data_IF_692313185542
#
_entry.id   IF_692313185542
#
_cell.length_a   1.000
_cell.length_b   1.000
_cell.length_c   1.000
_cell.angle_alpha   90.00
_cell.angle_beta   90.00
_cell.angle_gamma   90.00
#
_symmetry.space_group_name_H-M   'P 1'
#
loop_
_entity.id
_entity.type
_entity.pdbx_description
1 polymer ?
#
# COMPACT_ATOMS: atom_id res chain seq x y z
N UNK A 1 -18.15 -21.14 -5.48
CA UNK A 1 -18.08 -19.31 -4.86
C UNK A 1 -17.14 -18.42 -5.40
N UNK A 2 -16.88 -19.29 -7.06
CA UNK A 2 -15.70 -18.60 -7.44
C UNK A 2 -15.51 -17.69 -8.35
N UNK A 3 -17.00 -17.22 -9.21
CA UNK A 3 -17.44 -16.42 -10.03
C UNK A 3 -17.12 -14.89 -9.43
N UNK A 4 -16.95 -14.57 -7.92
CA UNK A 4 -17.16 -13.59 -7.49
C UNK A 4 -15.59 -13.70 -6.13
N UNK A 5 -15.27 -14.57 -5.93
CA UNK A 5 -13.89 -14.36 -5.09
C UNK A 5 -12.70 -14.16 -6.35
N UNK A 6 -12.72 -14.68 -7.75
CA UNK A 6 -11.10 -14.77 -8.19
C UNK A 6 -10.88 -13.88 -8.65
N UNK A 7 -12.05 -12.79 -9.43
CA UNK A 7 -12.29 -11.53 -9.66
C UNK A 7 -11.70 -10.43 -8.87
N UNK A 8 -12.45 -10.77 -7.69
CA UNK A 8 -12.35 -9.91 -6.35
C UNK A 8 -10.72 -9.35 -5.83
N UNK A 9 -10.00 -10.59 -6.00
CA UNK A 9 -8.04 -11.07 -5.41
C UNK A 9 -7.69 -10.48 -7.11
N UNK A 10 -8.01 -10.89 -7.95
CA UNK A 10 -7.33 -10.46 -9.03
C UNK A 10 -7.39 -8.85 -9.31
N UNK A 11 -8.61 -7.98 -9.02
CA UNK A 11 -8.96 -6.53 -8.97
C UNK A 11 -7.76 -6.57 -7.65
N UNK A 12 -7.86 -6.78 -6.83
CA UNK A 12 -7.49 -6.15 -5.49
C UNK A 12 -5.87 -6.29 -5.56
N UNK A 13 -5.59 -7.52 -6.09
CA UNK A 13 -3.85 -7.26 -6.39
C UNK A 13 -3.33 -6.43 -7.55
N UNK A 14 -4.59 -5.97 -8.95
CA UNK A 14 -4.43 -4.70 -9.90
C UNK A 14 -4.55 -3.55 -8.97
N UNK A 15 -5.06 -3.23 -7.98
CA UNK A 15 -5.53 -1.67 -7.37
C UNK A 15 -3.70 -1.84 -6.49
N UNK A 16 -3.10 -2.76 -5.72
CA UNK A 16 -2.04 -2.93 -5.29
C UNK A 16 -1.18 -2.60 -6.49
N UNK A 17 -0.63 -3.02 -7.32
CA UNK A 17 0.24 -2.61 -7.90
C UNK A 17 0.17 -1.08 -8.79
N UNK A 18 -1.06 -0.69 -8.78
CA UNK A 18 -1.60 0.86 -9.61
C UNK A 18 -0.74 1.53 -8.14
N UNK A 19 -1.50 1.31 -6.92
CA UNK A 19 -0.87 2.24 -5.82
C UNK A 19 0.64 2.11 -5.51
N UNK A 20 0.89 1.00 -5.78
CA UNK A 20 2.82 1.06 -5.53
C UNK A 20 2.98 2.06 -6.62
N UNK A 21 2.62 1.90 -7.61
CA UNK A 21 3.35 2.61 -8.72
C UNK A 21 2.92 4.05 -8.99
N UNK A 22 2.08 4.59 -8.71
CA UNK A 22 1.21 5.52 -8.16
C UNK A 22 2.43 6.36 -6.82
N UNK A 23 2.45 5.75 -5.68
CA UNK A 23 3.48 6.10 -4.93
C UNK A 23 4.66 6.08 -5.45
N UNK A 24 5.55 5.16 -5.99
CA UNK A 24 6.90 5.17 -6.81
C UNK A 24 6.65 6.51 -7.47
N UNK A 25 6.25 6.59 -8.56
CA UNK A 25 6.27 7.96 -9.90
C UNK A 25 5.79 8.90 -8.88
N UNK A 26 5.27 9.18 -8.09
CA UNK A 26 4.77 10.38 -7.26
C UNK A 26 5.65 11.02 -6.36
N UNK A 27 6.25 9.87 -5.64
CA UNK A 27 6.97 10.15 -4.89
C UNK A 27 8.73 11.00 -5.44
N UNK A 28 9.19 10.19 -6.64
CA UNK A 28 9.96 10.26 -7.35
C UNK A 28 10.12 11.93 -7.95
N UNK A 29 8.77 12.15 -8.17
CA UNK A 29 8.56 13.10 -9.30
C UNK A 29 8.64 14.40 -7.79
N UNK A 30 8.11 14.44 -6.82
CA UNK A 30 8.33 15.13 -6.17
C UNK A 30 9.68 15.30 -5.27
N UNK A 31 10.45 14.29 -5.12
CA UNK A 31 11.91 14.77 -4.98
C UNK A 31 12.86 15.27 -6.10
N UNK A 32 12.40 15.35 -7.67
CA UNK A 32 12.25 16.06 -8.76
C UNK A 32 12.08 17.31 -8.58
N UNK A 33 11.38 17.70 -7.63
CA UNK A 33 10.52 19.14 -7.89
C UNK A 33 9.41 19.21 -8.94
N UNK A 34 8.88 18.32 -9.56
CA UNK A 34 8.04 18.15 -10.38
C UNK A 34 6.50 19.08 -9.56
N UNK A 35 6.22 20.12 -10.79
CA UNK A 35 5.15 20.56 -9.61
C UNK A 35 3.64 20.14 -9.90
N UNK A 36 3.26 19.10 -10.89
CA UNK A 36 2.35 18.32 -11.22
C UNK A 36 1.99 17.67 -10.18
N UNK A 37 3.07 17.25 -9.08
CA UNK A 37 2.36 16.18 -7.83
C UNK A 37 1.45 16.56 -6.82
N UNK A 38 1.62 18.28 -7.39
CA UNK A 38 0.54 19.24 -6.20
C UNK A 38 -0.68 19.19 -6.60
N UNK A 39 -1.33 18.27 -8.01
CA UNK A 39 -2.03 18.54 -9.03
C UNK A 39 -3.10 17.79 -8.09
N UNK A 40 -4.51 18.89 -8.37
CA UNK A 40 -5.62 17.95 -7.57
C UNK A 40 -6.30 16.95 -7.82
N UNK A 41 -6.40 16.98 -9.31
CA UNK A 41 -6.46 15.56 -10.04
C UNK A 41 -6.08 14.27 -9.45
N UNK A 42 -4.53 14.79 -9.64
CA UNK A 42 -3.70 13.46 -8.77
C UNK A 42 -3.83 12.55 -7.44
N UNK A 43 -4.29 14.33 -6.46
CA UNK A 43 -4.62 13.90 -5.22
C UNK A 43 -6.07 13.15 -5.28
N UNK A 44 -6.58 13.44 -6.36
CA UNK A 44 -8.24 12.44 -6.39
C UNK A 44 -7.67 10.75 -6.80
N UNK A 45 -6.93 10.84 -7.69
CA UNK A 45 -6.37 9.73 -8.09
C UNK A 45 -5.94 8.61 -7.37
N UNK A 46 -5.45 9.31 -6.52
CA UNK A 46 -4.54 9.12 -5.50
C UNK A 46 -5.10 8.31 -4.53
N UNK A 47 -6.35 9.27 -3.60
CA UNK A 47 -7.39 9.21 -3.19
C UNK A 47 -8.08 7.93 -3.05
N UNK A 48 -8.54 8.16 -4.31
CA UNK A 48 -9.25 6.95 -4.76
C UNK A 48 -8.78 5.35 -4.80
N UNK A 49 -7.97 5.73 -5.53
CA UNK A 49 -6.82 4.49 -5.18
C UNK A 49 -7.28 3.71 -3.80
N UNK A 50 -6.25 4.85 -2.80
CA UNK A 50 -6.26 4.01 -2.09
C UNK A 50 -7.47 3.80 -0.87
N UNK A 51 -8.50 4.48 -1.46
CA UNK A 51 -10.18 3.97 -0.69
C UNK A 51 -10.04 2.68 -1.64
N UNK A 52 -10.43 1.69 -2.82
CA UNK A 52 -10.62 1.11 -3.44
C UNK A 52 -9.75 -0.34 -2.56
N UNK A 53 -8.22 -0.26 -2.77
CA UNK A 53 -7.38 -0.84 -2.30
C UNK A 53 -7.87 -1.29 -0.49
N UNK A 54 -8.27 0.10 0.21
CA UNK A 54 -8.64 -1.07 1.81
C UNK A 54 -10.25 -1.20 1.47
N UNK A 55 -11.02 -0.95 0.74
CA UNK A 55 -12.42 -1.30 0.92
C UNK A 55 -12.08 -3.26 0.66
N UNK A 56 -11.40 -3.31 -1.03
CA UNK A 56 -11.27 -4.62 -1.54
C UNK A 56 -10.76 -5.43 -0.29
N UNK A 57 -9.55 -4.72 -0.03
CA UNK A 57 -8.36 -5.53 1.23
C UNK A 57 -9.32 -6.26 2.45
N UNK A 58 -10.19 -5.40 3.04
CA UNK A 58 -11.26 -5.63 3.88
C UNK A 58 -12.08 -6.73 3.40
N UNK A 59 -12.95 -6.36 2.53
CA UNK A 59 -14.29 -7.41 1.96
C UNK A 59 -13.35 -8.76 1.98
N UNK A 60 -12.26 -9.14 0.99
CA UNK A 60 -11.08 -10.50 0.80
C UNK A 60 -11.03 -10.84 2.75
N UNK A 61 -10.62 -9.82 3.14
CA UNK A 61 -10.20 -10.63 4.66
C UNK A 61 -11.61 -11.47 5.12
N UNK A 62 -12.87 -10.63 4.99
CA UNK A 62 -13.93 -10.96 5.55
C UNK A 62 -14.58 -12.39 4.80
N UNK A 63 -14.42 -12.37 3.31
CA UNK A 63 -14.89 -13.23 2.76
C UNK A 63 -14.11 -14.71 2.77
N UNK A 64 -12.65 -13.91 3.11
CA UNK A 64 -11.91 -15.47 3.58
C UNK A 64 -11.67 -15.81 5.01
N UNK A 65 -12.48 -15.24 5.25
CA UNK A 65 -12.64 -15.96 6.87
C UNK A 65 -10.96 -15.38 7.93
N UNK A 66 -10.01 -14.89 7.16
CA UNK A 66 -8.58 -14.73 7.91
C UNK A 66 -8.58 -14.88 9.56
N UNK A 67 -8.26 -15.62 10.34
CA UNK A 67 -8.00 -15.15 11.53
C UNK A 67 -6.40 -14.67 11.63
N UNK A 68 -6.44 -13.29 12.20
CA UNK A 68 -5.22 -12.44 12.67
C UNK A 68 -4.40 -13.54 13.45
N UNK A 69 -5.14 -13.68 15.00
CA UNK A 69 -4.69 -14.57 15.84
C UNK A 69 -3.78 -15.73 14.99
N UNK A 70 -4.05 -16.43 14.51
CA UNK A 70 -3.42 -17.92 13.52
C UNK A 70 -2.73 -17.40 12.63
N UNK A 71 -2.87 -16.32 11.71
CA UNK A 71 -2.12 -15.83 10.86
C UNK A 71 -1.26 -14.84 10.95
N UNK A 72 -0.19 -14.49 11.51
CA UNK A 72 0.41 -13.60 12.44
C UNK A 72 0.99 -12.70 10.85
N UNK A 73 1.08 -13.09 9.18
CA UNK A 73 1.25 -12.41 8.11
C UNK A 73 0.43 -11.28 8.02
N UNK A 74 -0.54 -11.55 8.38
CA UNK A 74 -1.62 -10.77 8.15
C UNK A 74 -1.77 -9.54 9.08
N UNK A 75 -1.31 -9.50 10.42
CA UNK A 75 -1.12 -8.92 11.42
C UNK A 75 0.36 -7.69 11.22
N UNK A 76 1.58 -8.71 10.65
CA UNK A 76 2.68 -8.26 10.28
C UNK A 76 2.07 -6.92 8.79
N UNK A 77 1.26 -7.47 8.29
CA UNK A 77 0.81 -6.78 7.14
C UNK A 77 -0.14 -5.61 7.16
N UNK A 78 -0.77 -5.44 8.19
CA UNK A 78 -1.22 -4.55 8.82
C UNK A 78 -0.41 -3.37 9.51
N UNK A 79 0.45 -3.73 10.32
CA UNK A 79 1.33 -3.08 10.96
C UNK A 79 2.14 -2.18 9.84
N UNK A 80 2.94 -2.86 8.98
CA UNK A 80 3.34 -2.65 8.19
C UNK A 80 2.86 -1.37 6.85
N UNK A 81 1.12 -1.71 6.50
CA UNK A 81 0.92 -0.67 5.96
C UNK A 81 0.40 0.85 7.22
N UNK A 82 -0.01 0.55 8.26
CA UNK A 82 0.26 1.71 9.50
C UNK A 82 1.67 2.64 9.19
N UNK A 83 2.67 2.06 8.98
CA UNK A 83 3.96 2.35 8.91
C UNK A 83 3.68 3.10 7.21
N UNK A 84 3.79 2.47 6.47
CA UNK A 84 3.29 3.61 5.12
C UNK A 84 2.87 4.57 5.08
N UNK A 85 1.40 4.41 5.67
CA UNK A 85 0.59 5.45 5.84
C UNK A 85 1.06 6.81 6.83
N UNK A 86 1.65 6.14 7.94
CA UNK A 86 2.33 7.59 8.91
C UNK A 86 3.40 7.97 8.02
N UNK A 87 4.25 7.15 7.29
CA UNK A 87 5.72 7.52 6.71
C UNK A 87 5.53 8.53 5.20
N UNK A 88 4.77 7.86 4.60
CA UNK A 88 3.45 8.68 3.19
C UNK A 88 2.86 10.09 3.68
N UNK A 89 2.51 10.19 4.79
CA UNK A 89 2.18 11.40 5.07
C UNK A 89 3.33 12.29 5.24
N UNK A 90 4.48 11.93 6.51
CA UNK A 90 5.61 13.00 6.50
C UNK A 90 6.30 13.20 5.66
N UNK A 91 6.87 12.01 4.64
CA UNK A 91 7.38 12.57 3.37
C UNK A 91 6.89 13.22 2.46
N UNK A 92 5.65 14.06 1.90
CA UNK A 92 4.99 14.83 1.48
C UNK A 92 4.46 15.92 1.99
N UNK A 93 5.00 15.84 3.54
CA UNK A 93 4.93 16.90 4.24
C UNK A 93 6.19 18.04 3.98
N UNK A 94 6.16 19.15 5.11
CA UNK A 94 6.92 20.38 5.16
C UNK A 94 8.60 19.50 5.67
N UNK A 95 8.47 18.21 5.71
CA UNK A 95 9.65 17.28 6.53
C UNK A 95 11.27 18.25 6.04
N UNK A 96 12.44 17.96 7.08
CA UNK A 96 13.80 18.54 6.33
C UNK A 96 13.89 17.36 5.75
N UNK A 97 13.76 15.89 6.39
CA UNK A 97 14.21 14.55 5.79
C UNK A 97 13.45 13.53 4.84
N UNK A 98 12.52 14.67 4.19
CA UNK A 98 11.89 14.04 3.13
C UNK A 98 12.15 13.16 2.16
N UNK A 99 13.80 12.66 1.87
CA UNK A 99 14.38 11.75 0.89
C UNK A 99 13.99 10.71 2.04
N UNK A 100 14.76 10.42 3.38
CA UNK A 100 14.28 9.37 4.20
C UNK A 100 13.65 8.53 4.30
N UNK A 101 12.13 9.48 4.99
CA UNK A 101 10.63 8.93 4.87
C UNK A 101 10.32 8.60 3.79
N UNK A 102 10.49 9.16 2.49
CA UNK A 102 10.14 8.30 1.57
C UNK A 102 11.03 7.01 1.44
N UNK A 103 12.32 6.89 1.74
CA UNK A 103 13.05 5.55 1.23
C UNK A 103 12.48 4.81 2.63
N UNK A 104 11.55 5.05 3.69
CA UNK A 104 11.19 4.17 4.35
C UNK A 104 10.09 3.86 4.12
N UNK A 105 9.19 5.04 3.79
CA UNK A 105 7.79 4.37 3.39
C UNK A 105 8.18 3.64 2.37
N UNK A 106 9.56 3.60 1.44
CA UNK A 106 9.07 2.20 0.25
C UNK A 106 9.39 1.35 0.50
N UNK A 107 10.38 0.97 1.56
CA UNK A 107 10.97 -0.25 2.30
C UNK A 107 9.48 -0.58 3.09
N UNK A 108 8.58 0.19 4.07
CA UNK A 108 7.25 -0.61 4.51
C UNK A 108 6.42 -1.33 3.15
N UNK A 109 6.34 -0.33 2.23
CA UNK A 109 5.40 -1.06 0.87
C UNK A 109 6.02 -2.15 0.36
N UNK A 110 7.04 -2.01 0.01
CA UNK A 110 8.46 -3.25 -0.32
C UNK A 110 7.71 -4.73 0.30
N UNK A 111 7.61 -4.67 1.47
CA UNK A 111 7.66 -5.69 2.70
C UNK A 111 6.07 -5.67 3.03
N UNK A 112 5.05 -4.58 2.58
CA UNK A 112 3.96 -5.05 2.68
C UNK A 112 3.43 -6.31 1.33
N UNK A 113 4.09 -5.52 0.06
CA UNK A 113 3.87 -6.60 -0.97
C UNK A 113 4.48 -8.17 -1.12
N UNK A 114 5.84 -8.00 -0.13
CA UNK A 114 6.33 -9.18 -0.04
C UNK A 114 5.84 -10.15 0.94
N UNK A 115 5.23 -9.85 1.86
CA UNK A 115 4.30 -10.67 3.15
C UNK A 115 2.68 -10.97 2.50
N UNK A 116 2.47 -9.75 1.27
CA UNK A 116 1.45 -10.40 0.37
C UNK A 116 1.23 -11.07 -0.46
N UNK A 117 2.78 -11.77 -0.79
CA UNK A 117 2.90 -13.21 -1.74
C UNK A 117 3.66 -13.86 -1.26
N UNK A 118 4.18 -13.97 -0.39
CA UNK A 118 4.71 -14.92 0.59
C UNK A 118 3.95 -15.54 1.67
N UNK A 119 2.80 -14.48 2.29
CA UNK A 119 2.01 -15.24 3.19
C UNK A 119 3.02 -15.58 4.83
N UNK A 120 4.12 -15.09 4.79
CA UNK A 120 4.74 -15.53 5.66
C UNK A 120 5.61 -13.85 6.25
N UNK A 121 5.74 -13.64 7.62
CA UNK A 121 6.48 -12.41 8.37
C UNK A 121 7.84 -12.51 8.10
N UNK A 122 8.65 -13.60 8.22
CA UNK A 122 9.93 -13.56 7.97
C UNK A 122 10.30 -13.40 6.45
N UNK A 123 9.06 -13.35 5.31
CA UNK A 123 9.49 -13.32 4.13
C UNK A 123 10.15 -15.12 3.70
N UNK A 124 9.87 -15.96 4.48
CA UNK A 124 10.42 -17.04 4.20
C UNK A 124 11.69 -17.19 4.40
N UNK A 125 12.38 -16.34 5.79
CA UNK A 125 13.48 -16.73 6.42
C UNK A 125 13.71 -17.55 7.59
#
# INVERSE_FOLDING_TARGET
MDWFYLPMVKMHALLGWCSVGLFVVRGLAHQFGAAWVMDERLRTIVFSSHVLIVVSGLSLWVALLHDPRTEPWMVAKFIALAVYFATGHWALGRSEFRVIEYLVALMALGYVVAVSVTRDVLLGL
#
